data_IF_754995740378
#
_entry.id   IF_754995740378
#
_cell.length_a   1.000
_cell.length_b   1.000
_cell.length_c   1.000
_cell.angle_alpha   90.00
_cell.angle_beta   90.00
_cell.angle_gamma   90.00
#
_symmetry.space_group_name_H-M   'P 1'
#
loop_
_entity.id
_entity.type
_entity.pdbx_description
1 polymer ?
#
# COMPACT_ATOMS: atom_id res chain seq x y z
N UNK A 1 7.73 18.72 17.85
CA UNK A 1 7.25 18.79 16.93
C UNK A 1 7.54 16.93 16.73
N UNK A 2 6.50 16.13 16.13
CA UNK A 2 6.74 15.20 16.39
C UNK A 2 6.61 14.52 14.26
N UNK A 3 7.99 13.51 13.75
CA UNK A 3 7.33 13.30 12.35
C UNK A 3 6.79 11.80 12.49
N UNK A 4 5.46 11.61 12.69
CA UNK A 4 4.90 10.38 12.21
C UNK A 4 5.14 9.72 10.76
N UNK A 5 5.57 8.16 11.01
CA UNK A 5 5.33 7.77 9.68
C UNK A 5 4.31 6.60 9.32
N UNK A 6 3.27 6.65 8.66
CA UNK A 6 1.75 6.44 8.02
C UNK A 6 1.75 5.87 6.94
N UNK A 7 1.59 3.99 6.95
CA UNK A 7 1.95 3.43 5.92
C UNK A 7 0.94 3.17 4.86
N UNK A 8 0.90 3.30 3.68
CA UNK A 8 -0.07 3.27 2.81
C UNK A 8 -1.12 2.27 3.02
N UNK A 9 -1.15 1.09 3.81
CA UNK A 9 -1.74 -0.05 3.78
C UNK A 9 -2.82 0.39 4.92
N UNK A 10 -2.23 0.66 6.22
CA UNK A 10 -3.25 0.76 6.81
C UNK A 10 -4.27 2.00 6.91
N UNK A 11 -3.62 3.31 6.12
CA UNK A 11 -4.22 4.13 6.01
C UNK A 11 -5.24 3.84 4.89
N UNK A 12 -5.24 2.89 3.56
CA UNK A 12 -5.80 2.28 2.64
C UNK A 12 -7.18 1.31 3.44
N UNK A 13 -6.67 0.72 4.31
CA UNK A 13 -7.99 0.49 5.02
C UNK A 13 -8.99 0.87 5.55
N UNK A 14 -8.38 1.57 6.84
CA UNK A 14 -9.76 2.16 7.60
C UNK A 14 -8.81 4.20 7.88
N UNK A 15 -8.31 4.31 7.30
CA UNK A 15 -7.76 5.55 7.61
C UNK A 15 -8.39 6.85 6.75
N UNK A 16 -9.06 7.74 8.08
CA UNK A 16 -9.86 8.97 7.78
C UNK A 16 -9.24 10.43 6.71
N UNK A 17 -9.28 10.52 5.87
CA UNK A 17 -8.54 11.83 5.60
C UNK A 17 -8.62 12.90 6.18
N UNK A 18 -7.35 13.76 6.35
CA UNK A 18 -7.18 14.57 7.01
C UNK A 18 -6.09 15.62 5.95
N UNK A 19 -6.09 17.17 6.39
CA UNK A 19 -5.62 18.23 5.94
C UNK A 19 -4.00 19.11 6.96
N UNK A 20 -3.53 19.31 5.86
CA UNK A 20 -2.70 20.70 6.88
C UNK A 20 -3.61 21.40 7.82
N UNK A 21 -3.56 21.13 8.91
CA UNK A 21 -4.13 22.10 9.51
C UNK A 21 -5.38 21.53 10.69
N UNK A 22 -5.59 20.12 10.14
CA UNK A 22 -6.60 19.39 10.61
C UNK A 22 -5.57 19.12 12.37
N UNK A 23 -6.84 18.82 13.05
CA UNK A 23 -6.34 17.66 14.56
C UNK A 23 -6.35 16.40 14.54
N UNK A 24 -4.92 15.95 14.95
CA UNK A 24 -4.93 14.46 14.55
C UNK A 24 -4.59 13.70 16.00
N UNK A 25 -5.09 12.54 16.16
CA UNK A 25 -4.50 11.35 17.36
C UNK A 25 -4.27 9.96 16.84
N UNK A 26 -2.97 9.80 16.66
CA UNK A 26 -2.59 8.67 16.20
C UNK A 26 -2.45 7.29 17.76
N UNK A 27 -2.27 6.39 17.22
CA UNK A 27 -1.75 5.19 18.11
C UNK A 27 0.11 5.11 17.67
N UNK A 28 0.45 4.73 18.72
CA UNK A 28 1.84 4.43 18.49
C UNK A 28 2.04 3.29 18.44
N UNK A 29 3.03 2.82 17.47
CA UNK A 29 3.55 1.16 17.65
C UNK A 29 4.70 1.62 18.43
N UNK A 30 5.74 1.73 17.88
CA UNK A 30 6.75 2.36 17.90
C UNK A 30 7.30 3.79 17.79
N UNK A 31 8.37 4.18 19.16
CA UNK A 31 9.01 5.64 18.91
C UNK A 31 10.62 5.33 18.22
N UNK A 32 10.54 3.89 17.65
CA UNK A 32 11.87 3.83 17.05
C UNK A 32 11.73 2.90 15.94
N UNK A 33 11.77 3.63 14.86
CA UNK A 33 11.91 2.63 13.36
C UNK A 33 11.76 1.16 13.16
N UNK A 34 11.30 0.36 13.11
CA UNK A 34 12.09 -0.82 12.91
C UNK A 34 12.76 -0.56 11.42
N UNK A 35 13.69 -1.84 11.21
CA UNK A 35 14.92 -1.54 10.54
C UNK A 35 14.15 -2.03 9.18
N UNK A 36 13.14 -2.88 8.79
CA UNK A 36 12.87 -3.49 7.85
C UNK A 36 11.74 -2.17 7.19
N UNK A 37 11.62 -1.27 7.92
CA UNK A 37 11.66 0.21 7.29
C UNK A 37 12.67 0.63 6.22
N UNK A 38 13.70 0.10 6.59
CA UNK A 38 15.43 0.89 5.81
C UNK A 38 14.82 0.13 4.45
N UNK A 39 14.74 -0.70 4.59
CA UNK A 39 14.56 -1.21 2.77
C UNK A 39 13.75 -0.47 1.65
N UNK A 40 12.63 0.23 2.58
CA UNK A 40 11.77 1.36 1.89
C UNK A 40 11.89 2.41 2.08
N UNK A 41 12.22 2.96 3.28
CA UNK A 41 12.53 4.53 3.03
C UNK A 41 13.85 5.18 3.11
N UNK A 42 14.85 4.31 2.92
CA UNK A 42 16.19 4.42 3.05
C UNK A 42 16.63 4.84 4.32
N UNK A 43 18.17 4.87 4.57
CA UNK A 43 18.40 5.14 5.83
C UNK A 43 18.12 6.56 6.39
N UNK A 44 18.55 7.66 5.13
CA UNK A 44 18.30 8.49 5.43
C UNK A 44 16.94 9.33 6.13
N UNK A 45 15.68 9.15 5.24
CA UNK A 45 14.47 9.73 5.76
C UNK A 45 14.09 8.65 7.07
N UNK A 46 14.76 7.80 7.05
CA UNK A 46 14.82 6.59 8.04
C UNK A 46 14.94 7.55 9.63
N UNK A 47 16.29 8.16 9.62
CA UNK A 47 16.84 8.77 10.60
C UNK A 47 16.06 10.40 10.88
N UNK A 48 15.11 10.97 9.79
CA UNK A 48 14.19 11.95 10.33
C UNK A 48 13.19 11.15 11.28
N UNK A 49 12.62 9.64 11.06
CA UNK A 49 10.92 9.29 11.49
C UNK A 49 11.11 9.14 13.08
N UNK A 50 10.57 10.35 14.18
CA UNK A 50 10.38 9.69 15.18
C UNK A 50 9.33 8.86 15.86
N UNK A 51 8.59 8.67 14.78
CA UNK A 51 7.87 7.67 15.07
C UNK A 51 6.91 6.66 14.35
N UNK A 52 6.09 5.70 14.51
CA UNK A 52 5.89 4.57 13.57
C UNK A 52 3.96 4.86 14.18
N UNK A 53 2.99 4.76 12.99
CA UNK A 53 1.79 4.59 13.60
C UNK A 53 1.69 3.29 13.78
N UNK A 54 0.27 2.80 15.05
CA UNK A 54 -0.11 1.30 14.77
C UNK A 54 -0.99 1.17 13.88
N UNK A 55 -1.95 0.26 13.73
CA UNK A 55 -2.97 -0.36 13.30
C UNK A 55 -3.93 0.77 13.86
N UNK A 56 -4.63 1.30 13.00
CA UNK A 56 -6.19 2.09 13.91
C UNK A 56 -7.36 1.34 14.80
N UNK A 57 -7.21 -0.31 14.42
CA UNK A 57 -7.82 -0.61 15.52
C UNK A 57 -7.40 -1.39 16.49
N UNK A 58 -5.74 -1.27 17.00
CA UNK A 58 -5.32 -1.05 18.11
C UNK A 58 -5.58 -0.17 19.07
N UNK A 59 -5.53 -0.92 20.06
CA UNK A 59 -5.97 0.21 22.03
C UNK A 59 -4.54 0.43 22.03
N UNK A 60 -3.44 1.64 21.64
CA UNK A 60 -2.32 1.76 22.45
C UNK A 60 -2.95 3.33 23.22
N UNK A 61 -1.62 2.55 24.42
CA UNK A 61 -1.30 3.59 24.80
C UNK A 61 -0.69 4.64 25.23
N UNK A 62 0.79 4.72 24.09
CA UNK A 62 1.08 5.56 23.63
C UNK A 62 0.43 6.14 22.32
N UNK A 63 0.60 7.46 22.59
CA UNK A 63 -0.28 8.14 21.27
C UNK A 63 0.29 9.88 20.97
N UNK A 64 0.58 10.26 19.46
CA UNK A 64 0.98 11.50 19.22
C UNK A 64 -0.48 11.96 19.15
N UNK A 65 -0.52 13.56 19.63
CA UNK A 65 -2.16 14.47 19.64
C UNK A 65 -1.61 15.97 19.17
N UNK A 66 -1.61 16.21 18.32
CA UNK A 66 -1.53 17.50 17.87
C UNK A 66 -2.19 18.17 16.81
N UNK A 67 -1.65 19.50 16.34
CA UNK A 67 -2.03 19.63 14.76
C UNK A 67 -1.25 19.39 13.33
N UNK A 68 -1.64 18.85 12.42
CA UNK A 68 -1.03 18.38 11.04
C UNK A 68 0.15 19.83 11.32
N UNK A 69 0.78 19.76 10.87
CA UNK A 69 1.71 21.19 10.39
C UNK A 69 2.37 20.58 8.74
N UNK A 70 2.68 19.47 8.80
CA UNK A 70 3.14 19.05 6.93
C UNK A 70 2.69 17.80 6.80
N UNK A 71 2.61 17.67 5.39
CA UNK A 71 2.47 16.46 5.22
C UNK A 71 3.25 16.10 3.74
N UNK A 72 3.54 14.91 3.99
CA UNK A 72 4.84 14.43 2.74
C UNK A 72 4.51 13.11 2.03
N UNK A 73 3.64 12.89 0.96
CA UNK A 73 3.65 11.46 0.05
C UNK A 73 4.98 11.46 0.10
N UNK A 74 5.49 9.41 0.71
CA UNK A 74 6.59 9.31 0.47
C UNK A 74 6.38 8.59 -1.14
N UNK A 75 6.96 8.03 -1.67
CA UNK A 75 7.22 7.51 -3.25
C UNK A 75 8.27 6.80 -3.87
N UNK A 76 8.62 5.45 -3.80
CA UNK A 76 9.56 5.01 -4.70
C UNK A 76 9.23 4.25 -6.01
N UNK A 77 10.39 4.25 -6.67
CA UNK A 77 10.64 2.89 -7.88
C UNK A 77 10.54 2.18 -7.56
N UNK A 78 9.30 0.90 -8.13
CA UNK A 78 9.26 -0.55 -7.93
C UNK A 78 9.19 -0.99 -9.49
N UNK A 79 10.09 -2.50 -9.42
CA UNK A 79 9.49 -3.47 -10.55
C UNK A 79 9.04 -4.16 -10.29
N UNK A 80 7.58 -4.19 -11.11
CA UNK A 80 6.84 -5.23 -11.22
C UNK A 80 6.59 -5.94 -11.94
N UNK A 81 7.18 -7.13 -11.99
CA UNK A 81 7.12 -8.65 -12.44
C UNK A 81 5.83 -9.23 -12.60
N UNK A 82 5.32 -9.76 -13.89
CA UNK A 82 4.30 -10.72 -13.97
C UNK A 82 4.72 -11.93 -14.91
N UNK A 83 4.38 -12.44 -14.05
CA UNK A 83 4.63 -14.53 -14.59
C UNK A 83 3.34 -14.78 -14.42
N UNK A 84 3.14 -15.56 -15.57
CA UNK A 84 1.83 -16.67 -15.51
C UNK A 84 1.20 -17.55 -14.42
N UNK A 85 0.61 -17.35 -13.00
CA UNK A 85 0.27 -18.52 -12.64
C UNK A 85 0.86 -19.91 -12.70
N UNK A 86 1.06 -20.38 -12.31
CA UNK A 86 1.15 -21.89 -11.96
C UNK A 86 1.06 -22.70 -11.28
N UNK A 87 0.46 -24.36 -11.04
CA UNK A 87 0.10 -25.25 -9.98
C UNK A 87 1.41 -25.21 -9.32
N UNK A 88 0.89 -24.52 -7.84
CA UNK A 88 1.55 -25.28 -6.57
C UNK A 88 2.34 -23.13 -6.34
N UNK A 89 1.21 -22.33 -6.68
CA UNK A 89 1.90 -20.87 -6.02
C UNK A 89 0.71 -20.29 -5.80
N UNK A 90 -0.14 -20.47 -5.33
CA UNK A 90 -1.48 -19.79 -4.70
C UNK A 90 -2.49 -20.70 -5.24
N UNK A 91 -2.55 -22.19 -6.20
CA UNK A 91 -3.55 -22.28 -6.98
C UNK A 91 -3.48 -24.04 -6.34
N UNK A 92 -4.69 -24.16 -5.73
CA UNK A 92 -4.83 -25.63 -5.58
C UNK A 92 -4.21 -26.59 -6.24
N UNK A 93 -3.44 -28.06 -5.54
CA UNK A 93 -2.96 -28.86 -6.27
C UNK A 93 -3.51 -29.25 -7.54
N UNK A 94 -4.50 -29.56 -7.57
CA UNK A 94 -5.41 -30.10 -8.74
C UNK A 94 -5.68 -29.25 -10.10
N UNK A 95 -4.66 -27.69 -10.52
CA UNK A 95 -4.84 -27.41 -10.82
C UNK A 95 -4.15 -27.91 -12.31
N UNK A 96 -5.12 -28.49 -13.31
CA UNK A 96 -4.56 -29.12 -14.67
C UNK A 96 -4.04 -27.91 -15.27
N UNK A 97 -2.81 -28.42 -16.26
CA UNK A 97 -2.53 -27.33 -16.73
C UNK A 97 -3.12 -27.06 -17.56
N UNK A 98 -4.26 -25.81 -17.84
CA UNK A 98 -5.26 -25.57 -18.84
C UNK A 98 -4.75 -24.40 -20.02
N UNK A 99 -4.43 -25.18 -21.06
CA UNK A 99 -3.89 -24.31 -22.24
C UNK A 99 -4.05 -23.60 -22.12
N UNK A 100 -3.12 -22.21 -23.22
CA UNK A 100 -3.72 -20.66 -23.49
C UNK A 100 -5.11 -20.87 -23.82
N UNK A 101 -6.06 -20.37 -23.60
CA UNK A 101 -7.18 -20.05 -23.42
C UNK A 101 -8.73 -20.83 -22.75
N UNK A 102 -8.24 -21.24 -21.36
CA UNK A 102 -9.59 -21.80 -21.23
C UNK A 102 -10.02 -21.44 -19.81
N UNK A 103 -10.69 -21.13 -19.57
CA UNK A 103 -11.54 -20.87 -18.51
C UNK A 103 -11.73 -21.31 -17.03
N UNK A 104 -11.07 -20.21 -16.07
CA UNK A 104 -10.88 -20.92 -14.73
C UNK A 104 -11.91 -21.46 -13.93
N UNK A 105 -11.66 -22.54 -12.94
CA UNK A 105 -12.88 -23.05 -12.02
C UNK A 105 -12.95 -21.86 -11.24
N UNK A 106 -14.55 -21.22 -11.10
CA UNK A 106 -14.76 -20.23 -9.74
C UNK A 106 -14.45 -20.76 -8.59
N UNK A 107 -14.12 -20.62 -7.87
CA UNK A 107 -13.73 -20.82 -6.45
C UNK A 107 -15.10 -20.10 -5.79
N UNK A 108 -16.05 -20.72 -6.00
CA UNK A 108 -17.52 -19.84 -5.12
C UNK A 108 -17.71 -20.41 -3.92
N UNK A 109 -17.81 -19.99 -2.69
CA UNK A 109 -19.17 -20.45 -1.58
C UNK A 109 -20.15 -20.13 -1.78
N UNK A 110 -21.02 -21.18 -2.09
CA UNK A 110 -22.37 -21.15 -2.21
C UNK A 110 -23.03 -20.60 -0.76
N UNK A 111 -23.40 -19.47 -1.38
CA UNK A 111 -24.18 -18.76 -0.03
C UNK A 111 -26.42 -19.31 -0.06
N UNK A 112 -26.51 -20.12 -0.80
CA UNK A 112 -27.61 -20.57 -0.90
C UNK A 112 -29.05 -19.86 -1.51
N UNK A 113 -28.47 -18.58 -2.43
CA UNK A 113 -29.96 -17.65 -2.95
C UNK A 113 -29.12 -17.06 -4.48
N UNK A 114 -28.35 -17.98 -5.18
CA UNK A 114 -27.60 -17.73 -6.70
C UNK A 114 -26.89 -16.74 -6.63
N UNK A 115 -26.41 -15.79 -5.42
CA UNK A 115 -25.45 -15.03 -6.20
C UNK A 115 -23.93 -15.53 -5.41
N UNK A 116 -22.91 -15.60 -6.55
CA UNK A 116 -21.89 -15.52 -6.43
C UNK A 116 -20.93 -14.28 -6.58
N UNK A 117 -20.51 -13.92 -5.32
CA UNK A 117 -19.04 -12.98 -4.81
C UNK A 117 -17.86 -13.54 -4.91
N UNK A 118 -17.26 -13.65 -6.04
CA UNK A 118 -15.89 -13.83 -6.68
C UNK A 118 -15.66 -13.39 -7.46
N UNK A 119 -13.96 -12.62 -6.97
CA UNK A 119 -13.24 -12.18 -7.56
C UNK A 119 -12.76 -12.72 -8.22
N UNK A 120 -12.49 -13.10 -9.74
CA UNK A 120 -11.57 -13.94 -10.61
C UNK A 120 -9.87 -13.63 -10.04
N UNK A 121 -9.54 -14.51 -9.18
CA UNK A 121 -8.35 -14.15 -9.45
C UNK A 121 -7.66 -13.87 -10.44
N UNK A 122 -6.45 -12.90 -10.43
CA UNK A 122 -5.74 -12.85 -12.40
C UNK A 122 -5.02 -13.55 -12.59
N UNK A 123 -4.89 -14.12 -13.90
CA UNK A 123 -3.97 -15.24 -14.17
C UNK A 123 -2.37 -14.94 -14.44
N UNK A 124 -2.59 -14.16 -13.81
CA UNK A 124 -0.81 -13.73 -13.48
C UNK A 124 -0.72 -13.34 -12.16
N UNK A 125 0.53 -13.63 -11.37
CA UNK A 125 1.32 -13.50 -10.14
C UNK A 125 2.01 -12.06 -10.66
N UNK A 126 1.93 -11.41 -9.63
CA UNK A 126 2.68 -9.73 -9.94
C UNK A 126 3.38 -9.62 -8.23
N UNK A 127 5.27 -9.90 -9.18
CA UNK A 127 5.98 -9.78 -8.11
C UNK A 127 6.35 -8.23 -7.78
N UNK A 128 6.51 -7.39 -6.87
CA UNK A 128 6.56 -6.25 -6.73
C UNK A 128 8.08 -6.20 -6.08
N UNK A 129 9.33 -5.47 -6.67
CA UNK A 129 10.94 -5.57 -6.06
C UNK A 129 10.94 -4.00 -6.15
N UNK A 130 11.43 -3.40 -4.64
CA UNK A 130 12.09 -2.67 -4.18
C UNK A 130 13.17 -1.89 -5.48
N UNK A 131 13.62 -0.44 -5.71
CA UNK A 131 14.32 0.12 -6.37
C UNK A 131 15.19 1.01 -4.98
N UNK A 132 16.55 0.49 -4.83
CA UNK A 132 16.87 1.20 -3.65
C UNK A 132 17.40 2.10 -3.85
N UNK A 133 17.36 3.78 -3.43
CA UNK A 133 18.16 5.06 -3.73
C UNK A 133 16.76 5.57 -4.72
N UNK A 134 15.85 5.84 -4.20
CA UNK A 134 14.29 6.04 -5.39
C UNK A 134 13.53 6.59 -4.53
N UNK A 135 13.56 6.56 -3.27
CA UNK A 135 12.61 7.07 -2.17
C UNK A 135 12.81 8.41 -2.83
N UNK A 136 11.77 9.03 -2.86
CA UNK A 136 11.09 10.70 -3.17
C UNK A 136 10.05 11.48 -1.94
N UNK A 137 10.02 12.55 -1.39
CA UNK A 137 8.99 13.19 -0.67
C UNK A 137 8.75 14.23 -1.31
N UNK A 138 7.27 13.78 -2.03
CA UNK A 138 6.54 14.95 -2.02
C UNK A 138 5.64 15.78 -1.02
N UNK A 139 5.60 17.07 -1.14
CA UNK A 139 4.69 17.52 -0.18
C UNK A 139 3.11 17.62 -0.72
N UNK A 140 2.42 17.30 -0.08
CA UNK A 140 1.20 17.62 -0.53
C UNK A 140 0.35 18.18 0.87
N UNK A 141 -1.10 18.59 0.38
CA UNK A 141 -1.81 18.93 1.21
C UNK A 141 -2.87 18.24 3.04
N UNK A 142 -2.37 17.05 2.32
CA UNK A 142 -3.12 16.28 3.52
C UNK A 142 -3.03 14.57 3.01
N UNK A 143 -3.51 13.73 3.92
CA UNK A 143 -3.39 12.29 3.50
C UNK A 143 -4.40 11.83 2.89
N UNK A 144 -4.77 11.02 1.57
CA UNK A 144 -6.00 10.89 1.04
C UNK A 144 -7.35 11.84 0.45
N UNK A 145 -6.67 13.07 0.41
CA UNK A 145 -7.41 14.39 -0.09
C UNK A 145 -7.31 14.48 -1.84
N UNK A 146 -6.39 13.31 -2.34
CA UNK A 146 -6.82 13.43 -3.77
C UNK A 146 -7.09 11.79 -4.14
N UNK A 147 -8.11 11.24 -4.46
CA UNK A 147 -8.22 10.09 -5.23
C UNK A 147 -8.65 9.95 -6.31
N UNK A 148 -7.11 10.25 -7.34
CA UNK A 148 -6.86 10.08 -8.46
C UNK A 148 -5.55 9.06 -8.77
N UNK A 149 -5.29 8.42 -7.58
CA UNK A 149 -4.32 7.11 -8.13
C UNK A 149 -5.34 5.68 -7.59
N UNK A 150 -6.41 5.84 -8.55
CA UNK A 150 -7.10 4.94 -9.05
C UNK A 150 -7.41 5.05 -10.56
N UNK A 151 -6.73 6.13 -11.08
CA UNK A 151 -6.55 6.16 -13.01
C UNK A 151 -4.94 5.53 -12.86
N UNK A 152 -4.97 4.18 -13.06
CA UNK A 152 -4.28 3.03 -13.72
C UNK A 152 -4.86 1.49 -13.66
N UNK A 153 -6.21 1.46 -13.68
CA UNK A 153 -6.80 0.18 -13.87
C UNK A 153 -7.35 0.33 -15.54
N UNK A 154 -7.44 1.82 -15.91
CA UNK A 154 -7.97 1.84 -16.84
C UNK A 154 -7.12 1.73 -18.25
N UNK A 155 -6.48 0.56 -18.36
CA UNK A 155 -6.16 0.23 -19.92
C UNK A 155 -7.06 -0.86 -20.07
N UNK A 156 -8.12 -0.99 -20.60
CA UNK A 156 -9.23 -1.77 -21.03
C UNK A 156 -8.72 -1.11 -22.40
N UNK A 157 -7.28 -1.88 -23.05
CA UNK A 157 -6.85 -1.92 -24.51
C UNK A 157 -6.49 -3.58 -24.88
N UNK A 158 -7.88 -3.81 -25.67
CA UNK A 158 -7.72 -5.40 -26.20
C UNK A 158 -6.29 -5.66 -26.44
N UNK A 159 -5.71 -6.66 -25.91
CA UNK A 159 -4.97 -7.65 -27.02
C UNK A 159 -3.73 -7.25 -26.51
N UNK A 160 -2.85 -6.29 -25.90
CA UNK A 160 -1.31 -6.56 -25.60
C UNK A 160 -1.16 -7.29 -24.75
N UNK A 161 -0.15 -8.28 -24.48
CA UNK A 161 0.50 -8.56 -23.26
C UNK A 161 1.07 -7.61 -22.63
N UNK A 162 1.09 -7.21 -21.92
CA UNK A 162 1.83 -5.99 -21.00
C UNK A 162 2.81 -6.84 -20.88
N UNK A 163 4.23 -6.05 -20.65
CA UNK A 163 5.76 -6.34 -20.76
C UNK A 163 6.06 -6.97 -19.09
N UNK A 164 6.85 -8.01 -19.41
CA UNK A 164 6.55 -9.26 -18.04
C UNK A 164 7.45 -8.42 -17.30
N UNK A 165 8.34 -7.12 -17.35
CA UNK A 165 8.63 -6.32 -16.28
C UNK A 165 8.66 -4.80 -16.52
N UNK A 166 7.59 -4.37 -15.41
CA UNK A 166 7.69 -2.48 -15.69
C UNK A 166 8.53 -2.04 -14.48
N UNK A 167 9.16 -1.01 -14.84
CA UNK A 167 9.45 0.16 -13.91
C UNK A 167 8.73 1.00 -13.40
N UNK A 168 7.72 1.01 -12.00
CA UNK A 168 6.50 2.31 -12.08
C UNK A 168 7.03 3.25 -10.54
N UNK A 169 6.56 4.05 -10.28
CA UNK A 169 6.24 4.49 -9.22
C UNK A 169 5.25 4.28 -8.44
N UNK A 170 5.25 3.75 -7.47
CA UNK A 170 4.82 3.51 -5.96
C UNK A 170 4.41 4.44 -4.72
N UNK A 171 3.70 4.57 -4.24
CA UNK A 171 3.41 5.47 -2.45
C UNK A 171 3.03 4.12 -1.34
N UNK A 172 4.48 4.56 -1.04
CA UNK A 172 4.70 3.47 0.39
C UNK A 172 4.20 4.35 1.44
N UNK A 173 3.51 5.52 1.60
CA UNK A 173 2.59 6.54 2.96
C UNK A 173 3.63 7.54 2.91
N UNK A 174 3.06 8.00 4.13
CA UNK A 174 3.12 9.32 4.13
C UNK A 174 4.11 10.27 5.58
N UNK A 175 4.39 10.71 5.66
CA UNK A 175 5.20 11.35 6.85
C UNK A 175 4.50 12.88 7.31
N UNK A 176 4.36 12.60 8.56
CA UNK A 176 3.50 13.69 9.06
C UNK A 176 3.93 14.17 9.98
N UNK A 177 4.29 15.95 9.73
CA UNK A 177 4.77 16.49 10.99
C UNK A 177 3.73 17.02 11.65
N UNK A 178 3.37 16.90 13.11
CA UNK A 178 2.48 17.26 14.04
C UNK A 178 3.01 17.98 15.21
N UNK A 179 2.59 18.98 14.98
CA UNK A 179 2.91 20.05 16.34
C UNK A 179 1.98 19.57 17.68
N UNK A 180 2.42 18.83 18.73
CA UNK A 180 2.19 18.08 19.89
C UNK A 180 1.12 19.35 20.26
N UNK A 181 0.28 19.13 21.56
CA UNK A 181 -0.26 19.98 22.28
C UNK A 181 0.58 19.94 23.68
N UNK A 182 0.98 21.02 23.96
CA UNK A 182 1.68 21.46 25.28
C UNK A 182 0.77 20.70 26.46
#
# INVERSE_FOLDING_TARGET
>A
MTRVWLTKWEWACCGDAFAIGDEVDFGIETRTPHSALADMLEPELIATVDTMESHHEEECTDRVRGRAVAVHAVTRDVIERRSLRRPGHGAPTESITTADGDEWPMVGRDFGSGAFLGATPSRYMIEIEPVANTAMLTSVQGVRLRIDEEAELSSIGEFAVPPPEQRRRSLEGWLVDVQEHA
#
